data_IF_933252707610
#
_entry.id   IF_933252707610
#
_cell.length_a   1.000
_cell.length_b   1.000
_cell.length_c   1.000
_cell.angle_alpha   90.00
_cell.angle_beta   90.00
_cell.angle_gamma   90.00
#
_symmetry.space_group_name_H-M   'P 1'
#
loop_
_entity.id
_entity.type
_entity.pdbx_description
1 polymer ?
#
# COMPACT_ATOMS: atom_id res chain seq x y z
N UNK A 1 5.39 44.39 1.01
CA UNK A 1 5.64 43.03 1.53
C UNK A 1 4.85 42.07 1.15
N UNK A 2 5.54 41.17 0.53
CA UNK A 2 5.51 40.05 -0.35
C UNK A 2 4.61 38.81 -0.22
N UNK A 3 3.43 39.13 -0.46
CA UNK A 3 2.82 37.61 0.27
C UNK A 3 2.63 36.98 -1.19
N UNK A 4 3.59 36.02 -1.39
CA UNK A 4 3.87 34.85 -2.51
C UNK A 4 2.70 34.21 -2.44
N UNK A 5 1.41 34.25 -3.14
CA UNK A 5 0.78 33.44 -3.37
C UNK A 5 1.18 32.12 -4.06
N UNK A 6 1.50 31.16 -3.63
CA UNK A 6 2.27 30.23 -4.45
C UNK A 6 1.77 28.90 -3.41
N UNK A 7 0.01 28.96 -3.55
CA UNK A 7 -0.77 27.44 -3.45
C UNK A 7 -0.88 26.96 -4.97
N UNK A 8 0.10 27.45 -5.43
CA UNK A 8 0.32 25.88 -6.32
C UNK A 8 1.34 25.17 -6.10
N UNK A 9 0.58 23.95 -5.23
CA UNK A 9 1.45 22.81 -5.12
C UNK A 9 0.22 22.35 -6.34
N UNK A 10 0.70 21.41 -7.32
CA UNK A 10 -0.15 20.88 -8.31
C UNK A 10 -0.72 19.80 -7.53
N UNK A 11 -2.20 20.47 -7.53
CA UNK A 11 -3.20 19.41 -7.22
C UNK A 11 -3.65 18.22 -7.97
N UNK A 12 -2.06 17.71 -8.34
CA UNK A 12 -2.35 16.38 -8.95
C UNK A 12 -2.85 15.29 -8.25
N UNK A 13 -4.66 15.40 -8.65
CA UNK A 13 -5.56 14.33 -8.15
C UNK A 13 -4.90 13.30 -8.76
N UNK A 14 -4.25 12.50 -7.59
CA UNK A 14 -3.95 10.89 -8.24
C UNK A 14 -4.55 10.12 -7.80
N UNK A 15 -5.89 9.71 -8.48
CA UNK A 15 -6.40 8.41 -8.53
C UNK A 15 -5.58 7.39 -8.10
N UNK A 16 -4.94 6.98 -7.19
CA UNK A 16 -4.29 5.70 -6.74
C UNK A 16 -4.76 4.98 -6.50
N UNK A 17 -4.71 3.84 -7.10
CA UNK A 17 -5.54 2.41 -6.50
C UNK A 17 -3.74 1.81 -5.61
N UNK A 18 -4.67 1.05 -4.65
CA UNK A 18 -3.79 0.37 -4.22
C UNK A 18 -4.47 -0.99 -3.63
N UNK A 19 -3.65 -2.38 -3.41
CA UNK A 19 -3.48 -2.98 -3.26
C UNK A 19 -3.51 -3.47 -1.33
N UNK A 20 -4.74 -3.83 -0.65
CA UNK A 20 -4.70 -3.91 1.00
C UNK A 20 -4.72 -5.29 1.48
N UNK A 21 -3.90 -5.71 2.45
CA UNK A 21 -4.33 -6.65 2.62
C UNK A 21 -4.20 -6.41 4.04
N UNK A 22 -5.23 -7.48 5.03
CA UNK A 22 -5.86 -6.96 6.30
C UNK A 22 -5.41 -8.42 7.10
N UNK A 23 -4.03 -8.37 8.60
CA UNK A 23 -3.55 -9.26 9.09
C UNK A 23 -4.63 -10.41 9.76
N UNK A 24 -4.46 -11.62 9.40
CA UNK A 24 -5.78 -12.80 9.52
C UNK A 24 -6.65 -12.68 8.75
N UNK A 25 -6.37 -12.17 7.25
CA UNK A 25 -7.42 -12.65 5.85
C UNK A 25 -6.30 -12.92 4.99
N UNK A 26 -6.78 -13.87 3.90
CA UNK A 26 -6.64 -14.29 2.70
C UNK A 26 -6.96 -13.37 1.68
N UNK A 27 -7.87 -12.51 2.01
CA UNK A 27 -8.56 -11.71 0.99
C UNK A 27 -7.48 -10.30 0.79
N UNK A 28 -6.95 -9.94 -0.70
CA UNK A 28 -6.64 -8.93 -0.93
C UNK A 28 -7.71 -7.82 -1.53
N UNK A 29 -7.90 -6.62 -0.98
CA UNK A 29 -8.53 -5.51 -1.22
C UNK A 29 -7.66 -4.53 -2.09
N UNK A 30 -8.54 -4.28 -3.22
CA UNK A 30 -8.49 -3.21 -3.83
C UNK A 30 -8.80 -1.84 -3.03
N UNK A 31 -8.14 -0.63 -2.80
CA UNK A 31 -8.58 0.35 -2.35
C UNK A 31 -8.08 1.64 -2.77
N UNK A 32 -9.07 2.78 -2.60
CA UNK A 32 -8.49 4.11 -3.39
C UNK A 32 -7.71 5.04 -2.45
N UNK A 33 -6.44 5.10 -2.83
CA UNK A 33 -5.20 5.88 -1.87
C UNK A 33 -6.04 7.57 -2.17
N UNK A 34 -6.64 8.34 -0.84
CA UNK A 34 -7.39 9.84 -1.03
C UNK A 34 -6.12 11.03 -0.35
N UNK A 35 -5.21 10.37 0.08
CA UNK A 35 -3.85 11.18 0.53
C UNK A 35 -3.06 10.01 0.75
N UNK A 36 -1.43 10.86 0.91
CA UNK A 36 -0.54 10.13 0.47
C UNK A 36 0.93 11.05 1.64
N UNK A 37 1.29 10.74 2.76
CA UNK A 37 2.74 11.29 3.55
C UNK A 37 3.62 10.37 3.41
N UNK A 38 4.53 10.70 4.31
CA UNK A 38 5.97 9.72 4.45
C UNK A 38 5.13 8.78 5.76
N UNK A 39 4.21 9.05 6.71
CA UNK A 39 3.98 8.60 7.64
C UNK A 39 2.44 7.44 7.56
N UNK A 40 1.71 7.97 6.25
CA UNK A 40 0.66 7.15 6.05
C UNK A 40 -0.02 8.16 5.42
N UNK A 41 -1.40 7.57 4.77
CA UNK A 41 -2.65 7.50 3.71
C UNK A 41 -3.70 7.53 4.43
N UNK A 42 -4.92 8.08 3.73
CA UNK A 42 -6.27 7.89 3.86
C UNK A 42 -6.45 7.14 2.16
N UNK A 43 -7.09 6.04 2.98
CA UNK A 43 -7.61 4.80 1.86
C UNK A 43 -9.18 5.10 2.22
N UNK A 44 -9.70 4.41 0.95
CA UNK A 44 -11.36 4.49 0.33
C UNK A 44 -11.42 3.57 0.16
N UNK A 45 -12.41 2.43 0.59
CA UNK A 45 -12.75 0.87 0.54
C UNK A 45 -14.15 0.55 0.25
N UNK A 46 -14.50 -1.00 0.38
CA UNK A 46 -15.43 -1.31 1.32
C UNK A 46 -14.40 -2.80 1.63
N UNK A 47 -14.19 -2.19 2.86
CA UNK A 47 -12.95 -2.74 3.45
C UNK A 47 -13.50 -3.21 4.87
N UNK A 48 -13.51 -4.30 5.58
CA UNK A 48 -13.95 -4.28 7.18
C UNK A 48 -12.76 -4.54 7.89
N UNK A 49 -12.16 -3.01 8.50
CA UNK A 49 -11.58 -2.88 9.30
C UNK A 49 -11.84 -1.99 10.71
N UNK A 50 -11.07 -2.48 11.31
CA UNK A 50 -11.24 -1.41 12.71
C UNK A 50 -9.39 -1.12 13.50
N UNK A 51 -9.81 -0.51 14.57
CA UNK A 51 -8.72 0.61 14.83
C UNK A 51 -7.65 -0.11 15.61
N UNK A 52 -6.60 -0.20 15.07
CA UNK A 52 -5.63 -1.19 15.57
C UNK A 52 -5.24 -2.39 14.51
N UNK A 53 -6.12 -2.60 13.99
CA UNK A 53 -5.84 -3.87 12.97
C UNK A 53 -4.48 -3.41 12.17
N UNK A 54 -3.68 -4.64 12.02
CA UNK A 54 -2.12 -4.18 11.10
C UNK A 54 -2.95 -5.20 9.69
N UNK A 55 -2.22 -3.77 8.71
CA UNK A 55 -2.31 -4.19 7.09
C UNK A 55 -1.04 -3.88 6.50
N UNK A 56 -1.05 -4.31 5.36
CA UNK A 56 -0.13 -4.26 4.48
C UNK A 56 -0.59 -3.46 3.31
N UNK A 57 0.04 -2.60 2.81
CA UNK A 57 -0.26 -1.84 1.78
C UNK A 57 0.21 -1.76 0.40
N UNK A 58 0.28 -2.14 -0.95
CA UNK A 58 1.54 -2.50 -1.85
C UNK A 58 0.76 -1.13 -2.55
N UNK A 59 2.07 -0.28 -2.26
CA UNK A 59 1.94 1.18 -3.05
C UNK A 59 2.91 1.09 -4.60
N UNK A 60 2.72 1.49 -5.35
CA UNK A 60 3.38 1.54 -6.74
C UNK A 60 4.46 2.41 -6.45
N UNK A 61 5.51 1.54 -7.16
CA UNK A 61 7.23 2.17 -6.86
C UNK A 61 7.96 1.19 -5.32
N UNK A 62 7.02 1.54 -4.63
CA UNK A 62 7.52 1.65 -3.04
C UNK A 62 7.81 -0.19 -2.81
N UNK A 63 6.47 -0.75 -3.45
CA UNK A 63 5.86 -2.29 -2.64
C UNK A 63 5.02 -2.28 -1.28
N UNK A 64 4.94 -3.54 -0.88
CA UNK A 64 4.50 -3.38 0.35
C UNK A 64 5.17 -2.95 1.68
N UNK A 65 4.07 -1.48 2.17
CA UNK A 65 4.75 -1.03 3.59
C UNK A 65 3.46 -1.87 4.29
N UNK A 66 4.00 -1.91 5.95
CA UNK A 66 3.12 -2.11 6.69
C UNK A 66 2.55 -1.10 7.49
N UNK A 67 1.69 -1.03 7.95
CA UNK A 67 0.71 -0.10 8.92
C UNK A 67 -0.31 -1.05 9.86
N UNK A 68 -0.78 0.25 10.57
CA UNK A 68 -1.54 -0.27 11.53
C UNK A 68 -3.04 0.79 11.62
N UNK A 69 -4.14 0.31 11.10
CA UNK A 69 -5.31 1.05 10.96
C UNK A 69 -5.74 2.31 12.37
N UNK A 70 -5.56 3.60 11.72
CA UNK A 70 -5.29 4.91 12.81
C UNK A 70 -6.48 4.87 13.14
N UNK A 71 -7.50 5.00 12.11
CA UNK A 71 -9.12 5.61 12.75
C UNK A 71 -9.74 4.76 11.46
N UNK A 72 -11.15 4.90 11.83
CA UNK A 72 -11.97 4.31 10.71
C UNK A 72 -13.44 5.19 10.88
N UNK A 73 -14.09 5.83 9.69
CA UNK A 73 -15.41 6.48 9.24
C UNK A 73 -15.66 6.17 7.79
N UNK A 74 -16.85 5.28 8.01
CA UNK A 74 -17.64 4.82 6.44
C UNK A 74 -16.90 3.85 5.81
N UNK A 75 -16.91 4.57 4.89
CA UNK A 75 -15.79 3.66 3.79
C UNK A 75 -14.41 4.41 3.88
N UNK A 76 -13.92 5.07 4.61
CA UNK A 76 -12.53 5.74 4.48
C UNK A 76 -12.04 5.23 5.95
N UNK A 77 -10.66 5.03 5.70
CA UNK A 77 -10.20 4.58 7.03
C UNK A 77 -8.78 5.46 6.89
N UNK A 78 -7.69 5.71 7.73
CA UNK A 78 -6.36 6.19 8.06
C UNK A 78 -5.26 5.10 7.88
N UNK A 79 -4.47 4.83 7.52
CA UNK A 79 -3.40 3.88 8.20
C UNK A 79 -1.95 4.38 8.09
N UNK A 80 -1.47 4.58 9.32
CA UNK A 80 0.04 4.97 9.77
C UNK A 80 0.73 3.85 9.25
N UNK A 81 1.94 4.80 8.80
CA UNK A 81 2.71 3.30 8.47
C UNK A 81 3.57 2.84 9.35
N UNK A 82 4.21 1.65 9.40
CA UNK A 82 5.60 1.40 10.46
C UNK A 82 6.69 2.28 10.34
N UNK A 83 6.89 2.32 8.85
CA UNK A 83 8.18 3.10 9.04
C UNK A 83 7.67 4.17 7.65
N UNK A 84 8.58 5.08 7.85
CA UNK A 84 8.39 6.18 6.72
C UNK A 84 8.71 6.06 5.56
N UNK A 85 7.83 6.61 4.47
CA UNK A 85 7.96 6.38 2.98
C UNK A 85 8.61 7.87 2.11
N UNK A 86 9.19 7.62 0.83
CA UNK A 86 9.09 8.62 -0.10
C UNK A 86 8.02 8.93 -0.40
N UNK A 87 6.34 9.55 -0.46
CA UNK A 87 5.42 9.75 -1.15
C UNK A 87 5.69 10.24 -2.61
N UNK A 88 6.97 11.14 -2.98
CA UNK A 88 7.05 10.86 -4.65
C UNK A 88 7.41 10.26 -5.22
N UNK A 89 7.56 8.59 -4.97
CA UNK A 89 7.97 7.49 -5.50
C UNK A 89 7.16 6.78 -5.83
N UNK A 90 5.92 7.14 -5.37
CA UNK A 90 4.21 6.62 -5.26
C UNK A 90 3.39 7.11 -6.62
N UNK A 91 4.52 8.71 -6.98
CA UNK A 91 3.81 9.70 -7.67
C UNK A 91 4.50 9.40 -9.67
N UNK A 92 5.91 9.39 -9.00
CA UNK A 92 6.47 8.72 -10.37
C UNK A 92 5.73 7.98 -10.69
N UNK A 93 6.20 8.31 -12.48
CA UNK A 93 5.94 7.80 -13.83
C UNK A 93 6.39 6.11 -13.63
N UNK A 94 5.32 5.38 -14.41
CA UNK A 94 6.13 3.94 -14.13
C UNK A 94 6.73 3.88 -15.42
N UNK A 95 8.09 4.44 -15.11
CA UNK A 95 8.84 4.01 -16.53
C UNK A 95 8.71 2.11 -16.98
N UNK A 96 7.71 1.70 -18.63
CA UNK A 96 7.40 0.23 -18.35
C UNK A 96 8.60 -0.08 -18.42
N UNK A 97 8.65 -1.89 -17.64
CA UNK A 97 8.92 -2.86 -18.29
C UNK A 97 8.32 -3.75 -17.68
N UNK A 98 7.59 -5.21 -17.74
CA UNK A 98 7.13 -6.15 -17.24
C UNK A 98 6.45 -6.22 -15.76
N UNK A 99 5.18 -5.63 -16.02
CA UNK A 99 3.85 -6.56 -14.90
C UNK A 99 4.41 -8.29 -14.82
N UNK A 100 5.49 -8.98 -13.77
CA UNK A 100 5.49 -9.97 -13.47
C UNK A 100 4.16 -10.47 -12.33
N UNK A 101 3.36 -10.94 -13.45
CA UNK A 101 1.76 -11.63 -12.87
C UNK A 101 2.48 -12.91 -12.72
N UNK A 102 3.03 -14.00 -11.63
CA UNK A 102 3.08 -15.44 -11.38
C UNK A 102 3.73 -15.76 -10.18
N UNK A 103 2.73 -15.58 -9.07
CA UNK A 103 2.98 -16.62 -7.90
C UNK A 103 4.50 -16.49 -7.07
N UNK A 104 4.32 -16.33 -5.81
CA UNK A 104 5.23 -16.37 -4.60
C UNK A 104 4.26 -18.08 -4.58
N UNK A 105 4.80 -19.31 -4.97
CA UNK A 105 4.99 -20.30 -4.60
C UNK A 105 5.89 -20.30 -3.24
N UNK A 106 5.29 -20.14 -2.49
CA UNK A 106 5.53 -21.08 -0.83
C UNK A 106 6.53 -22.15 -0.73
N UNK A 107 7.56 -21.29 -0.53
CA UNK A 107 8.50 -22.56 -0.61
C UNK A 107 8.81 -23.56 0.59
N UNK A 108 8.21 -24.15 1.17
CA UNK A 108 8.16 -25.40 2.19
C UNK A 108 9.99 -25.59 2.55
N UNK A 109 10.69 -24.86 3.10
CA UNK A 109 11.95 -25.86 3.23
C UNK A 109 11.37 -26.59 4.16
N UNK A 110 12.04 -28.30 4.00
CA UNK A 110 12.11 -29.32 4.51
C UNK A 110 13.59 -28.99 5.05
N UNK A 111 13.80 -29.36 6.49
CA UNK A 111 15.01 -29.03 6.90
C UNK A 111 16.32 -29.96 6.77
N UNK A 112 16.24 -30.71 5.81
CA UNK A 112 17.25 -31.49 5.21
C UNK A 112 17.88 -30.58 3.98
N UNK A 113 17.02 -29.60 3.34
CA UNK A 113 17.79 -29.17 2.07
C UNK A 113 17.83 -29.64 0.46
N UNK A 114 17.16 -30.88 0.52
CA UNK A 114 16.82 -31.58 -0.55
C UNK A 114 15.52 -31.33 -1.56
N UNK A 115 15.68 -30.62 -2.77
CA UNK A 115 13.92 -30.73 -3.44
C UNK A 115 13.40 -31.97 -3.97
N UNK A 116 12.07 -31.85 -3.64
CA UNK A 116 11.54 -33.03 -4.04
C UNK A 116 10.82 -32.00 -5.64
N UNK A 117 11.12 -33.44 -6.45
CA UNK A 117 10.47 -33.62 -7.84
C UNK A 117 8.94 -34.30 -7.55
N UNK A 118 7.85 -33.40 -7.91
CA UNK A 118 6.50 -33.84 -7.61
C UNK A 118 6.43 -34.12 -9.39
N UNK A 119 6.29 -35.20 -9.81
CA UNK A 119 5.70 -35.87 -10.88
C UNK A 119 4.61 -34.97 -11.83
#
# INVERSE_FOLDING_TARGET
MSNVDTRQVDRDSLFLLAQLRVDGRDEVFRVKVRNLSAGGMMAEGDVKVIRGALVEVELRNIGWVEGTVAWKQESRFGIAFVDEIDPKQARANVSGSTVNHGAATRQVFGADGKRILKL
#
